data_IF_514475810637
#
_entry.id   IF_514475810637
#
_cell.length_a   1.000
_cell.length_b   1.000
_cell.length_c   1.000
_cell.angle_alpha   90.00
_cell.angle_beta   90.00
_cell.angle_gamma   90.00
#
_symmetry.space_group_name_H-M   'P 1'
#
loop_
_entity.id
_entity.type
_entity.pdbx_description
1 polymer ?
#
# COMPACT_ATOMS: atom_id res chain seq x y z
N UNK A 1 10.39 17.64 -6.81
CA UNK A 1 8.84 16.34 -6.59
C UNK A 1 9.14 15.45 -7.77
N UNK A 2 9.44 14.51 -7.20
CA UNK A 2 9.85 12.81 -8.30
C UNK A 2 8.18 12.39 -8.91
N UNK A 3 7.92 12.16 -9.92
CA UNK A 3 7.02 11.65 -10.85
C UNK A 3 7.07 10.12 -10.87
N UNK A 4 8.18 9.13 -10.62
CA UNK A 4 8.33 8.14 -10.57
C UNK A 4 8.58 6.98 -9.29
N UNK A 5 8.56 8.03 -8.02
CA UNK A 5 8.78 7.38 -6.85
C UNK A 5 7.57 6.43 -6.32
N UNK A 6 8.21 5.24 -5.99
CA UNK A 6 7.12 4.22 -4.86
C UNK A 6 6.88 4.82 -3.56
N UNK A 7 5.87 5.24 -3.07
CA UNK A 7 5.23 5.84 -1.82
C UNK A 7 4.49 5.12 -1.21
N UNK A 8 4.36 4.56 0.08
CA UNK A 8 3.80 3.14 0.38
C UNK A 8 2.91 3.99 1.65
N UNK A 9 1.29 4.10 1.55
CA UNK A 9 0.15 4.14 2.48
C UNK A 9 0.84 3.18 3.64
N UNK A 10 1.10 3.50 4.19
CA UNK A 10 1.87 3.09 5.78
C UNK A 10 1.07 2.66 6.75
N UNK A 11 1.05 1.22 7.42
CA UNK A 11 0.32 0.89 8.34
C UNK A 11 -0.20 1.73 9.15
N UNK A 12 1.22 2.56 10.04
CA UNK A 12 0.87 3.65 10.79
C UNK A 12 -0.04 4.92 10.51
N UNK A 13 -0.22 5.49 8.91
CA UNK A 13 -1.41 5.95 8.84
C UNK A 13 -2.87 5.83 8.82
N UNK A 14 -2.96 4.36 8.84
CA UNK A 14 -3.85 3.25 9.15
C UNK A 14 -4.24 3.27 10.79
N UNK A 15 -3.38 3.36 11.68
CA UNK A 15 -3.38 3.48 13.09
C UNK A 15 -3.93 4.72 13.45
N UNK A 16 -3.39 6.07 13.11
CA UNK A 16 -3.90 7.17 13.43
C UNK A 16 -4.78 7.78 13.12
N UNK A 17 -5.34 6.97 11.90
CA UNK A 17 -7.01 7.48 11.19
C UNK A 17 -7.15 6.09 10.23
N UNK A 18 -8.58 6.01 11.01
CA UNK A 18 -9.49 4.71 10.36
C UNK A 18 -9.25 4.70 8.70
N UNK A 19 -9.51 5.78 8.27
CA UNK A 19 -9.34 6.60 6.53
C UNK A 19 -7.67 6.65 6.28
N UNK A 20 -6.89 6.50 7.34
CA UNK A 20 -5.34 7.02 6.44
C UNK A 20 -4.87 6.77 5.90
N UNK A 21 -4.72 4.79 5.57
CA UNK A 21 -4.29 4.69 3.89
C UNK A 21 -5.43 4.71 3.31
N UNK A 22 -6.66 4.78 2.83
CA UNK A 22 -7.18 5.81 2.17
C UNK A 22 -6.74 6.87 1.20
N UNK A 23 -6.41 7.98 2.81
CA UNK A 23 -6.49 9.16 2.22
C UNK A 23 -4.75 9.56 1.95
N UNK A 24 -3.74 8.81 2.31
CA UNK A 24 -2.76 8.38 1.85
C UNK A 24 -2.13 8.10 0.29
N UNK A 25 -3.17 7.05 -0.17
CA UNK A 25 -3.40 6.75 -1.40
C UNK A 25 -3.61 7.67 -2.58
N UNK A 26 -5.27 8.33 -1.90
CA UNK A 26 -5.43 9.70 -2.36
C UNK A 26 -4.10 11.05 -2.73
N UNK A 27 -3.38 10.86 -1.97
CA UNK A 27 -2.62 11.94 -1.47
C UNK A 27 -1.10 11.83 -2.52
N UNK A 28 -0.96 10.67 -3.16
CA UNK A 28 0.05 10.71 -3.71
C UNK A 28 1.08 9.16 -3.33
N UNK A 29 0.60 8.57 -2.50
CA UNK A 29 0.85 6.93 -2.41
C UNK A 29 0.57 5.91 -3.33
N UNK A 30 1.61 5.07 -3.81
CA UNK A 30 1.15 3.95 -4.89
C UNK A 30 2.16 2.50 -4.65
N UNK A 31 2.18 2.54 -3.08
CA UNK A 31 2.32 1.37 -2.71
C UNK A 31 1.16 0.79 -1.56
N UNK A 32 0.99 -0.46 -0.96
CA UNK A 32 0.39 -0.86 0.11
C UNK A 32 1.15 -2.05 0.48
N UNK A 33 1.22 -2.26 2.17
CA UNK A 33 2.08 -3.27 2.38
C UNK A 33 0.98 -4.48 3.47
N UNK A 34 0.90 -5.45 3.14
CA UNK A 34 -0.16 -5.80 3.97
C UNK A 34 0.73 -6.91 5.26
N UNK A 35 0.28 -7.07 6.04
CA UNK A 35 0.79 -7.73 7.12
C UNK A 35 0.66 -9.02 6.96
N UNK A 36 1.81 -9.92 6.52
CA UNK A 36 1.45 -11.28 6.46
C UNK A 36 2.05 -12.27 7.51
N UNK A 37 2.19 -11.52 8.69
CA UNK A 37 2.85 -12.30 9.87
C UNK A 37 2.06 -12.94 10.41
N UNK A 38 2.74 -14.45 10.56
CA UNK A 38 1.74 -15.42 11.21
C UNK A 38 1.31 -15.18 12.66
N UNK A 39 0.01 -15.49 12.81
CA UNK A 39 -1.17 -14.74 14.02
C UNK A 39 -0.21 -14.96 15.31
N UNK A 40 0.45 -16.17 15.30
CA UNK A 40 1.54 -16.76 16.67
C UNK A 40 2.71 -15.56 16.66
N UNK A 41 3.30 -14.52 15.83
CA UNK A 41 4.07 -13.85 15.97
C UNK A 41 3.81 -12.37 16.17
N UNK A 42 2.78 -12.10 15.59
CA UNK A 42 2.35 -11.10 15.31
C UNK A 42 2.54 -9.99 16.63
N UNK A 43 2.44 -10.67 17.95
CA UNK A 43 2.35 -9.76 19.18
C UNK A 43 4.32 -9.81 19.60
N UNK A 44 5.29 -10.22 18.43
CA UNK A 44 6.49 -10.06 18.98
C UNK A 44 6.79 -9.30 18.16
N UNK A 45 6.29 -8.46 16.83
CA UNK A 45 6.56 -7.48 16.07
C UNK A 45 5.40 -5.94 16.49
N UNK A 46 5.40 -5.77 17.59
CA UNK A 46 4.76 -4.31 18.11
C UNK A 46 5.63 -3.35 18.21
N UNK A 47 5.86 -2.66 16.69
CA UNK A 47 7.04 -1.44 16.92
C UNK A 47 6.44 -0.27 17.59
N UNK A 48 5.08 0.01 17.77
CA UNK A 48 4.39 0.71 18.36
C UNK A 48 2.68 0.10 18.47
N UNK A 49 1.95 1.08 19.82
CA UNK A 49 0.88 1.04 20.41
C UNK A 49 0.26 0.88 19.82
N UNK A 50 -0.88 0.10 19.39
CA UNK A 50 -2.20 0.28 18.58
C UNK A 50 -1.66 -0.66 16.77
N UNK A 51 -0.47 -0.66 16.81
CA UNK A 51 0.12 -1.16 15.22
C UNK A 51 -0.95 -2.48 15.09
N UNK A 52 -2.23 -2.41 14.53
CA UNK A 52 -3.09 -2.81 14.41
C UNK A 52 -2.98 -4.22 14.31
N UNK A 53 -2.86 -4.99 14.67
CA UNK A 53 -2.79 -6.38 14.80
C UNK A 53 -3.91 -6.89 13.77
N UNK A 54 -4.43 -6.40 12.22
CA UNK A 54 -5.15 -6.16 11.43
C UNK A 54 -5.18 -7.48 10.93
N UNK A 55 -6.10 -8.23 11.45
CA UNK A 55 -6.30 -8.92 10.45
C UNK A 55 -6.99 -9.65 9.20
N UNK A 56 -6.69 -8.01 8.54
CA UNK A 56 -6.79 -7.44 6.72
C UNK A 56 -5.31 -8.66 6.21
N UNK A 57 -5.74 -9.52 5.66
CA UNK A 57 -5.40 -10.40 4.57
C UNK A 57 -5.30 -9.19 3.95
N UNK A 58 -4.82 -10.32 2.49
CA UNK A 58 -5.40 -9.76 0.86
C UNK A 58 -6.68 -8.86 0.95
N UNK A 59 -7.67 -9.53 1.22
CA UNK A 59 -8.85 -9.38 0.70
C UNK A 59 -9.52 -8.05 1.15
N UNK A 60 -9.35 -7.08 1.90
CA UNK A 60 -9.74 -6.18 2.78
C UNK A 60 -8.90 -4.65 1.73
N UNK A 61 -8.06 -5.47 1.53
CA UNK A 61 -6.67 -4.32 1.25
C UNK A 61 -7.15 -4.14 -0.27
N UNK A 62 -7.72 -4.91 -1.37
CA UNK A 62 -7.74 -5.36 -2.69
C UNK A 62 -9.61 -5.03 -2.72
N UNK A 63 -10.42 -5.27 -1.83
CA UNK A 63 -11.96 -4.36 -1.48
C UNK A 63 -11.63 -2.91 -1.76
N UNK A 64 -10.52 -2.48 -0.25
CA UNK A 64 -10.28 -0.93 -0.05
C UNK A 64 -9.84 -0.48 -1.55
N UNK A 65 -8.69 -1.12 -2.10
CA UNK A 65 -8.23 -0.05 -3.53
C UNK A 65 -9.24 -0.08 -4.71
N UNK A 66 -10.00 -1.66 -4.84
CA UNK A 66 -10.78 -1.18 -5.87
C UNK A 66 -11.97 -0.03 -5.66
N UNK A 67 -12.48 -0.05 -4.35
CA UNK A 67 -13.42 0.97 -3.97
C UNK A 67 -12.96 2.60 -4.54
N UNK A 68 -11.97 2.42 -4.19
CA UNK A 68 -11.02 4.19 -4.70
C UNK A 68 -10.58 4.37 -6.38
N UNK A 69 -11.67 3.25 -6.80
CA UNK A 69 -11.16 3.53 -8.48
C UNK A 69 -9.70 3.16 -8.84
N UNK A 70 -8.90 2.28 -7.96
CA UNK A 70 -7.69 1.90 -8.44
C UNK A 70 -8.11 0.75 -8.62
N UNK A 71 -6.28 0.08 -9.31
CA UNK A 71 -6.36 -1.40 -9.90
C UNK A 71 -4.67 -1.53 -8.90
N UNK A 72 -4.44 -3.06 -8.77
CA UNK A 72 -3.43 -4.06 -8.42
C UNK A 72 -2.44 -4.01 -9.38
N UNK A 73 -1.53 -3.80 -9.03
CA UNK A 73 -0.40 -3.67 -10.14
C UNK A 73 0.13 -5.27 -10.16
N UNK A 74 0.28 -5.91 -11.22
CA UNK A 74 0.77 -7.22 -11.66
C UNK A 74 2.01 -7.58 -12.09
N UNK A 75 2.86 -6.60 -12.08
CA UNK A 75 4.10 -6.46 -12.80
C UNK A 75 4.92 -6.89 -11.34
N UNK A 76 6.66 -6.64 -11.66
CA UNK A 76 7.27 -6.78 -10.29
C UNK A 76 7.58 -5.83 -8.99
N UNK A 77 6.62 -4.43 -9.73
CA UNK A 77 6.69 -3.15 -8.82
C UNK A 77 7.64 -2.55 -8.76
N UNK A 78 8.44 -2.44 -9.18
CA UNK A 78 9.85 -1.71 -9.10
C UNK A 78 9.84 -0.63 -9.87
N UNK A 79 10.64 0.32 -9.20
CA UNK A 79 10.88 2.03 -9.88
C UNK A 79 11.10 1.67 -11.13
N UNK A 80 9.96 2.30 -12.03
CA UNK A 80 10.39 2.50 -13.63
C UNK A 80 10.72 3.90 -13.90
N UNK A 81 12.09 4.41 -14.36
CA UNK A 81 12.44 5.63 -14.96
C UNK A 81 10.81 6.26 -15.74
N UNK A 82 11.10 7.37 -15.76
CA UNK A 82 10.00 8.10 -16.65
C UNK A 82 10.68 7.71 -18.12
N UNK A 83 11.96 7.55 -18.32
CA UNK A 83 12.32 7.65 -19.91
C UNK A 83 11.51 6.13 -20.33
N UNK A 84 11.05 5.23 -19.12
CA UNK A 84 10.80 4.02 -19.73
C UNK A 84 9.01 3.88 -19.80
N UNK A 85 8.36 4.85 -18.98
CA UNK A 85 6.95 4.48 -18.99
C UNK A 85 6.17 5.22 -20.02
N UNK A 86 6.39 5.86 -21.29
CA UNK A 86 6.06 6.29 -22.17
C UNK A 86 5.80 4.77 -23.50
N UNK A 87 6.82 3.97 -23.61
CA UNK A 87 6.75 3.14 -24.90
C UNK A 87 5.88 2.09 -24.58
N UNK A 88 5.25 1.76 -23.14
CA UNK A 88 4.38 0.75 -23.05
C UNK A 88 2.96 1.26 -23.33
N UNK A 89 2.53 2.74 -23.58
CA UNK A 89 1.55 3.40 -23.82
C UNK A 89 1.30 3.94 -25.48
N UNK A 90 1.90 3.09 -26.34
CA UNK A 90 1.45 2.74 -27.59
C UNK A 90 1.21 1.57 -27.92
N UNK A 91 1.31 0.19 -27.34
CA UNK A 91 1.03 -1.30 -27.46
C UNK A 91 -0.86 -1.22 -27.23
#
# INVERSE_FOLDING_TARGET
MTGDTHLPATTASGVLDPQGRKKALLAGANVIMPDITPLKYRKYYEIYPGKRQSQGGMEPLILMINSLGRVIGRGAGNRRPHSEAFEDRKG
#
